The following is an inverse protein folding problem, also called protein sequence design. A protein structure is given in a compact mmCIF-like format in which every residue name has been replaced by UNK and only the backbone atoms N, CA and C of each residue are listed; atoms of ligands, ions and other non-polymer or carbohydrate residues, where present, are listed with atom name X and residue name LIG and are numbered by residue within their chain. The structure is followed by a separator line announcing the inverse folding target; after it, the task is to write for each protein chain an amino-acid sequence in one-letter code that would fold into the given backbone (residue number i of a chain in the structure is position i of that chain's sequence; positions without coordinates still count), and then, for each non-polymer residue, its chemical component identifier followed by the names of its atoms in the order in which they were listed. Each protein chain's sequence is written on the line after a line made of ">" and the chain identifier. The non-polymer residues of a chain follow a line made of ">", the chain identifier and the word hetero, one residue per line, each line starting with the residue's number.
data_IF_363241333814
#
_entry.id   IF_363241333814
#
_cell.length_a   1.000
_cell.length_b   1.000
_cell.length_c   1.000
_cell.angle_alpha   90.00
_cell.angle_beta   90.00
_cell.angle_gamma   90.00
#
_symmetry.space_group_name_H-M   'P 1'
#
loop_
_entity.id
_entity.type
_entity.pdbx_description
1 polymer ?
#
# COMPACT_ATOMS: atom_id res chain seq x y z
N UNK A 1 25.09 -0.47 1.25
CA UNK A 1 24.30 0.58 0.68
C UNK A 1 22.67 0.12 0.57
N UNK A 2 21.91 0.03 1.53
CA UNK A 2 20.37 -0.10 1.38
C UNK A 2 19.80 0.28 0.33
N UNK A 3 19.63 0.25 -1.01
CA UNK A 3 18.71 0.85 -2.56
C UNK A 3 17.56 0.66 -1.68
N UNK A 4 16.56 1.54 -1.58
CA UNK A 4 15.33 1.97 -1.36
C UNK A 4 15.03 0.74 -2.73
N UNK A 5 14.13 -0.14 -1.78
CA UNK A 5 13.50 -1.39 -2.59
C UNK A 5 11.86 -0.38 -2.49
N UNK A 6 11.83 -0.54 -4.41
CA UNK A 6 10.61 0.04 -4.37
C UNK A 6 9.65 -1.06 -4.00
N UNK A 7 8.46 -0.96 -3.52
CA UNK A 7 7.22 -1.82 -3.67
C UNK A 7 6.07 -1.68 -5.05
N UNK A 8 6.58 -2.95 -5.74
CA UNK A 8 5.54 -3.01 -6.94
C UNK A 8 4.42 -2.76 -7.19
N UNK A 9 3.59 -2.31 -7.45
CA UNK A 9 1.87 -1.47 -7.65
C UNK A 9 1.47 -2.21 -8.60
N UNK A 10 0.61 -2.65 -8.66
CA UNK A 10 -0.60 -2.31 -7.30
C UNK A 10 -0.32 -2.83 -6.34
N UNK A 11 -0.80 -2.48 -5.00
CA UNK A 11 -0.88 -3.30 -3.58
C UNK A 11 -2.22 -3.53 -3.54
N UNK A 12 -1.82 -4.67 -2.73
CA UNK A 12 -3.49 -5.41 -2.56
C UNK A 12 -3.50 -5.99 -1.13
N UNK A 13 -4.47 -6.26 -0.31
CA UNK A 13 -4.73 -6.66 0.75
C UNK A 13 -4.95 -8.10 0.33
N UNK A 14 -4.64 -9.08 1.24
CA UNK A 14 -4.91 -10.33 1.31
C UNK A 14 -5.87 -10.34 2.51
N UNK A 15 -6.72 -11.14 2.94
CA UNK A 15 -7.59 -11.36 4.28
C UNK A 15 -6.83 -12.86 4.72
N UNK A 16 -6.24 -13.17 5.81
CA UNK A 16 -5.89 -14.15 6.62
C UNK A 16 -6.35 -14.97 7.73
N UNK A 17 -6.51 -16.10 8.58
CA UNK A 17 -7.51 -16.52 9.35
C UNK A 17 -7.29 -15.06 10.45
N UNK A 18 -6.30 -14.99 10.99
CA UNK A 18 -6.18 -13.47 12.64
C UNK A 18 -5.42 -12.10 12.11
N UNK A 19 -5.45 -11.59 10.70
CA UNK A 19 -4.67 -11.02 10.21
C UNK A 19 -5.22 -10.08 8.62
N UNK A 20 -4.53 -9.46 8.19
CA UNK A 20 -5.00 -8.36 6.89
C UNK A 20 -2.98 -8.32 6.52
N UNK A 21 -2.83 -9.23 5.51
CA UNK A 21 -1.64 -8.87 5.00
C UNK A 21 -1.56 -7.92 4.02
N UNK A 22 -0.97 -6.90 3.35
CA UNK A 22 -0.43 -5.97 2.54
C UNK A 22 0.64 -6.46 1.52
N UNK A 23 0.36 -6.70 0.38
CA UNK A 23 1.06 -7.43 -0.64
C UNK A 23 1.12 -6.60 -1.32
N UNK A 24 2.87 -6.39 -2.06
CA UNK A 24 3.10 -5.94 -3.54
C UNK A 24 2.81 -6.79 -4.61
N UNK A 25 2.82 -6.24 -6.19
CA UNK A 25 1.89 -6.59 -7.19
C UNK A 25 3.04 -8.16 -7.38
N UNK A 26 4.16 -8.49 -6.69
CA UNK A 26 4.82 -9.34 -7.05
C UNK A 26 4.34 -10.39 -5.77
N UNK A 27 3.70 -9.92 -4.78
CA UNK A 27 3.51 -11.11 -3.14
C UNK A 27 4.49 -10.84 -2.38
N UNK A 28 4.90 -9.91 -2.32
CA UNK A 28 6.03 -9.38 -1.31
C UNK A 28 5.29 -8.80 -0.39
N UNK A 29 5.02 -9.38 1.07
CA UNK A 29 4.30 -8.63 2.32
C UNK A 29 4.99 -7.34 2.80
N UNK A 30 4.34 -6.43 2.15
CA UNK A 30 4.61 -5.10 2.79
C UNK A 30 3.87 -4.70 4.38
N UNK A 31 3.22 -5.08 4.46
CA UNK A 31 2.64 -5.41 6.14
C UNK A 31 1.69 -6.77 6.57
N UNK A 32 1.77 -6.52 7.89
CA UNK A 32 0.97 -7.68 8.46
C UNK A 32 -0.01 -6.94 9.68
N UNK A 33 -1.20 -7.18 9.43
CA UNK A 33 -2.02 -6.20 10.29
C UNK A 33 -2.39 -7.27 11.35
N UNK A 34 -3.17 -7.94 12.61
CA UNK A 34 -3.01 -8.75 13.26
C UNK A 34 -4.08 -8.34 13.77
N UNK A 35 -5.13 -8.86 13.98
CA UNK A 35 -6.51 -8.48 14.98
C UNK A 35 -7.17 -9.68 15.95
N UNK A 36 -7.66 -8.91 16.73
CA UNK A 36 -8.35 -9.95 17.60
C UNK A 36 -10.12 -9.76 17.42
N UNK A 37 -10.78 -11.08 17.74
CA UNK A 37 -12.31 -10.70 17.23
C UNK A 37 -12.77 -10.47 19.26
N UNK A 38 -12.35 -11.48 20.15
CA UNK A 38 -12.40 -11.67 21.04
C UNK A 38 -12.20 -10.03 21.96
N UNK A 39 -13.52 -10.09 22.56
CA UNK A 39 -13.69 -8.76 23.20
C UNK A 39 -13.37 -8.30 24.51
N UNK A 40 -12.71 -9.52 24.93
CA UNK A 40 -11.90 -9.23 26.76
C UNK A 40 -10.40 -9.15 26.18
N UNK A 41 -9.64 -9.70 25.16
CA UNK A 41 -8.60 -9.37 24.70
C UNK A 41 -8.12 -7.84 23.96
N UNK A 42 -9.12 -7.50 23.21
CA UNK A 42 -9.18 -6.02 22.82
C UNK A 42 -9.11 -5.46 23.76
N UNK A 43 -9.81 -5.29 24.76
CA UNK A 43 -9.57 -4.06 25.85
C UNK A 43 -8.78 -4.20 26.81
N UNK A 44 -7.92 -5.58 26.67
CA UNK A 44 -6.51 -5.90 27.97
C UNK A 44 -5.24 -5.63 27.55
N UNK A 45 -5.38 -6.21 25.75
CA UNK A 45 -3.78 -5.98 24.64
C UNK A 45 -3.83 -4.62 24.14
N UNK A 46 -4.29 -3.50 23.57
CA UNK A 46 -4.71 -2.93 23.08
C UNK A 46 -4.85 -3.46 21.35
N UNK A 47 -5.00 -4.50 20.98
CA UNK A 47 -5.05 -5.06 19.38
C UNK A 47 -6.14 -4.54 19.10
N UNK A 48 -6.28 -4.71 17.43
CA UNK A 48 -7.08 -4.10 16.41
C UNK A 48 -8.02 -5.35 16.48
N UNK A 49 -9.02 -4.79 16.26
CA UNK A 49 -10.32 -5.69 16.07
C UNK A 49 -10.18 -6.00 14.74
N UNK A 50 -10.90 -6.80 14.27
CA UNK A 50 -11.00 -7.26 12.72
C UNK A 50 -11.45 -6.14 11.75
N UNK A 51 -12.41 -5.21 11.95
CA UNK A 51 -12.97 -3.76 11.31
C UNK A 51 -11.69 -3.15 11.24
N UNK A 52 -10.80 -2.42 12.52
CA UNK A 52 -9.76 -1.51 12.49
C UNK A 52 -8.82 -2.09 11.66
N UNK A 53 -8.47 -3.38 11.86
CA UNK A 53 -7.05 -3.80 11.21
C UNK A 53 -7.46 -3.66 9.62
N UNK A 54 -8.80 -4.28 9.49
CA UNK A 54 -9.30 -4.18 8.01
C UNK A 54 -9.57 -2.61 7.12
N UNK A 55 -9.20 -2.04 8.23
CA UNK A 55 -9.63 -0.27 7.70
C UNK A 55 -8.26 0.26 7.73
N UNK A 56 -7.34 0.30 8.50
CA UNK A 56 -5.91 0.47 8.25
C UNK A 56 -5.19 -0.33 7.16
N UNK A 57 -5.74 -1.63 6.87
CA UNK A 57 -4.77 -2.37 6.05
C UNK A 57 -5.58 -1.46 4.14
N UNK A 58 -6.78 -0.81 4.34
CA UNK A 58 -7.35 -0.65 3.36
C UNK A 58 -6.39 1.29 2.75
N UNK A 59 -6.36 1.75 4.01
CA UNK A 59 -5.43 3.21 3.65
C UNK A 59 -3.94 3.03 3.47
N UNK A 60 -3.59 1.37 3.63
CA UNK A 60 -2.22 1.57 3.37
C UNK A 60 -1.87 1.36 1.45
N UNK A 61 -3.23 0.52 1.41
CA UNK A 61 -3.28 0.23 -0.04
C UNK A 61 -3.69 1.75 -0.97
N UNK A 62 -4.10 2.28 -0.41
CA UNK A 62 -4.81 3.84 -0.67
C UNK A 62 -3.32 4.79 -1.26
N UNK A 63 -2.21 4.33 -0.48
CA UNK A 63 -0.89 5.30 -0.26
C UNK A 63 -0.57 4.83 -1.84
N UNK A 64 -0.45 3.51 -2.22
CA UNK A 64 -0.19 3.08 -3.46
C UNK A 64 -1.05 3.56 -4.81
N UNK A 65 -2.04 4.21 -4.56
CA UNK A 65 -2.67 4.58 -5.61
C UNK A 65 -2.13 6.06 -5.61
N UNK A 66 -2.68 6.35 -4.69
CA UNK A 66 -1.70 8.13 -4.56
C UNK A 66 -0.65 8.29 -4.83
N UNK A 67 0.78 7.38 -4.94
CA UNK A 67 1.93 7.31 -5.79
C UNK A 67 1.55 7.36 -7.07
N UNK A 68 1.20 6.38 -7.65
CA UNK A 68 0.65 6.09 -9.33
C UNK A 68 0.20 7.02 -9.65
N UNK A 69 -0.41 7.85 -8.99
CA UNK A 69 -1.41 9.17 -9.72
C UNK A 69 0.12 10.34 -9.76
N UNK A 70 0.69 10.61 -8.64
CA UNK A 70 2.07 11.62 -8.59
C UNK A 70 2.96 11.13 -9.66
N UNK A 71 3.45 9.74 -9.65
CA UNK A 71 4.21 9.57 -10.68
C UNK A 71 3.83 9.66 -12.68
N UNK A 72 2.35 9.60 -12.31
CA UNK A 72 1.49 9.83 -14.04
C UNK A 72 1.75 11.61 -14.28
N UNK A 73 1.55 12.38 -13.12
CA UNK A 73 1.40 13.64 -12.96
C UNK A 73 2.90 14.21 -13.03
N UNK A 74 3.79 13.49 -12.46
CA UNK A 74 5.50 13.98 -12.79
C UNK A 74 5.45 13.84 -14.29
N UNK A 75 5.26 12.45 -14.68
CA UNK A 75 5.56 12.03 -16.08
C UNK A 75 5.17 12.84 -17.18
N UNK A 76 3.74 13.22 -17.00
CA UNK A 76 3.01 14.74 -17.93
C UNK A 76 3.97 15.61 -17.71
N UNK A 77 4.30 16.28 -16.75
CA UNK A 77 5.12 17.43 -16.98
C UNK A 77 6.10 17.54 -16.85
N UNK A 78 7.11 16.63 -16.84
CA UNK A 78 8.46 16.42 -17.01
C UNK A 78 8.66 16.23 -18.95
N UNK A 79 8.19 16.02 -19.93
CA UNK A 79 8.11 15.95 -21.23
C UNK A 79 8.55 17.24 -21.87
N UNK A 80 9.97 16.40 -22.24
CA UNK A 80 10.51 17.59 -22.87
C UNK A 80 9.89 18.16 -24.61
N UNK A 81 9.55 19.30 -24.55
CA UNK A 81 9.35 19.75 -25.97
C UNK A 81 10.78 19.90 -26.84
N UNK A 82 10.41 18.81 -27.12
CA UNK A 82 11.72 18.51 -28.29
C UNK A 82 11.15 17.81 -29.48
N UNK A 83 10.52 18.41 -30.42
CA UNK A 83 10.09 17.77 -31.42
C UNK A 83 9.51 19.08 -32.23
N UNK A 84 10.02 20.14 -32.62
CA UNK A 84 10.32 21.23 -34.10
C UNK A 84 11.83 21.22 -34.35
N UNK A 85 12.27 20.29 -34.93
CA UNK A 85 12.94 20.63 -36.10
C UNK A 85 13.06 19.53 -37.17
N UNK A 86 12.28 20.34 -38.54
CA UNK A 86 12.39 20.38 -39.80
C UNK A 86 12.50 21.31 -41.00
N UNK A 87 13.38 21.68 -41.29
CA UNK A 87 13.38 22.71 -42.59
C UNK A 87 13.32 23.82 -42.15
#
# INVERSE_FOLDING_TARGET
>A
MNELRDFALPWRVVELEDAYRVEDANGLAIATLFFVEDPEQLDFTGRLSRHEARRVAARIVEMSDFRSVMMELEARDGAPTSMRSKH
#
